data_IF_496321606795
#
_entry.id   IF_496321606795
#
_cell.length_a   1.000
_cell.length_b   1.000
_cell.length_c   1.000
_cell.angle_alpha   90.00
_cell.angle_beta   90.00
_cell.angle_gamma   90.00
#
_symmetry.space_group_name_H-M   'P 1'
#
loop_
_entity.id
_entity.type
_entity.pdbx_description
1 polymer ?
#
# COMPACT_ATOMS: atom_id res chain seq x y z
N UNK A 1 21.17 -9.55 18.15
CA UNK A 1 19.72 -10.57 18.26
C UNK A 1 20.00 -10.79 16.74
N UNK A 2 20.17 -12.06 16.15
CA UNK A 2 20.41 -12.55 14.56
C UNK A 2 18.74 -11.76 14.32
N UNK A 3 18.40 -11.18 13.01
CA UNK A 3 17.01 -10.98 12.62
C UNK A 3 16.85 -12.39 12.21
N UNK A 4 14.87 -11.98 12.05
CA UNK A 4 14.11 -12.96 11.69
C UNK A 4 14.71 -14.08 10.32
N UNK A 5 14.93 -15.41 9.84
CA UNK A 5 14.98 -16.20 9.23
C UNK A 5 14.01 -15.76 8.13
N UNK A 6 14.20 -15.30 7.22
CA UNK A 6 12.86 -15.04 6.04
C UNK A 6 13.43 -15.80 5.10
N UNK A 7 14.03 -17.40 5.10
CA UNK A 7 13.96 -17.98 3.99
C UNK A 7 12.62 -18.79 3.56
N UNK A 8 12.00 -19.54 2.78
CA UNK A 8 10.64 -19.22 2.36
C UNK A 8 10.30 -20.54 3.19
N UNK A 9 11.63 -21.20 3.42
CA UNK A 9 11.18 -22.98 4.60
C UNK A 9 10.46 -22.36 5.68
N UNK A 10 11.39 -21.55 6.33
CA UNK A 10 11.38 -21.00 7.75
C UNK A 10 10.16 -20.02 7.89
N UNK A 11 9.62 -19.29 6.70
CA UNK A 11 8.50 -18.24 6.78
C UNK A 11 6.89 -19.48 6.62
N UNK A 12 7.21 -20.45 5.74
CA UNK A 12 6.03 -21.57 5.44
C UNK A 12 5.87 -22.42 6.96
N UNK A 13 6.73 -22.74 8.21
CA UNK A 13 6.87 -23.50 8.79
C UNK A 13 6.34 -22.69 10.14
N UNK A 14 6.74 -21.23 10.32
CA UNK A 14 6.30 -19.92 11.18
C UNK A 14 4.75 -20.03 10.66
N UNK A 15 4.66 -20.00 9.83
CA UNK A 15 2.90 -20.04 9.04
C UNK A 15 2.21 -21.01 9.28
N UNK A 16 2.47 -22.38 9.21
CA UNK A 16 1.71 -23.58 9.99
C UNK A 16 1.27 -23.40 11.60
N UNK A 17 2.60 -23.37 12.25
CA UNK A 17 2.59 -23.23 13.98
C UNK A 17 1.74 -22.00 13.86
N UNK A 18 1.66 -20.83 13.51
CA UNK A 18 1.37 -19.50 14.28
C UNK A 18 -0.31 -19.50 13.53
N UNK A 19 -0.30 -19.90 12.17
CA UNK A 19 -1.82 -20.10 12.43
C UNK A 19 -2.94 -21.32 12.76
N UNK A 20 -2.20 -21.88 13.36
CA UNK A 20 -2.95 -23.37 14.11
C UNK A 20 -3.16 -22.61 15.74
N UNK A 21 -2.17 -21.99 16.06
CA UNK A 21 -2.64 -21.38 17.36
C UNK A 21 -3.47 -20.13 17.21
N UNK A 22 -3.37 -19.76 16.68
CA UNK A 22 -4.62 -18.36 15.92
C UNK A 22 -6.02 -18.99 15.97
N UNK A 23 -6.10 -20.04 15.36
CA UNK A 23 -7.21 -20.62 15.13
C UNK A 23 -7.87 -21.44 16.11
N UNK A 24 -6.88 -21.72 16.94
CA UNK A 24 -7.62 -23.01 18.34
C UNK A 24 -7.89 -21.75 19.11
N UNK A 25 -7.66 -20.40 18.79
CA UNK A 25 -8.56 -19.41 20.06
C UNK A 25 -10.05 -19.10 19.61
N UNK A 26 -10.60 -19.32 20.76
CA UNK A 26 -11.73 -18.23 20.63
C UNK A 26 -11.55 -16.90 20.29
N UNK A 27 -12.83 -16.45 19.97
CA UNK A 27 -13.32 -14.60 19.71
C UNK A 27 -13.09 -13.65 21.20
N UNK A 28 -13.25 -13.99 22.05
CA UNK A 28 -12.98 -13.62 22.93
C UNK A 28 -11.58 -13.23 23.51
N UNK A 29 -10.86 -14.77 23.56
CA UNK A 29 -9.43 -14.99 23.62
C UNK A 29 -8.67 -13.82 22.65
N UNK A 30 -8.96 -14.23 21.26
CA UNK A 30 -8.04 -13.32 20.28
C UNK A 30 -8.60 -12.06 20.54
N UNK A 31 -9.39 -11.24 21.37
CA UNK A 31 -9.78 -9.97 21.37
C UNK A 31 -8.80 -9.39 22.59
N UNK A 32 -9.03 -10.29 23.52
CA UNK A 32 -8.20 -10.25 24.84
C UNK A 32 -6.73 -9.77 24.46
N UNK A 33 -6.28 -10.73 23.73
CA UNK A 33 -4.92 -11.08 23.19
C UNK A 33 -4.53 -9.89 22.34
N UNK A 34 -5.46 -9.29 21.38
CA UNK A 34 -5.24 -8.12 20.16
C UNK A 34 -5.23 -6.86 21.73
N UNK A 35 -6.09 -6.78 22.34
CA UNK A 35 -5.97 -5.44 23.32
C UNK A 35 -5.04 -5.23 24.42
N UNK A 36 -4.16 -6.14 24.83
CA UNK A 36 -3.05 -6.12 25.19
C UNK A 36 -1.49 -6.46 24.39
N UNK A 37 -1.61 -6.37 23.43
CA UNK A 37 -0.67 -6.45 22.21
C UNK A 37 0.61 -4.66 22.08
N UNK A 38 1.39 -4.74 21.75
CA UNK A 38 2.10 -3.32 22.00
C UNK A 38 2.16 -2.53 21.22
N UNK A 39 1.10 -1.25 20.97
CA UNK A 39 0.66 -0.57 19.51
C UNK A 39 2.00 -0.61 18.91
N UNK A 40 1.49 -0.44 17.93
CA UNK A 40 2.91 -0.12 16.46
C UNK A 40 2.60 1.19 15.74
N UNK A 41 1.59 1.11 15.39
CA UNK A 41 0.50 2.23 14.59
C UNK A 41 -0.64 2.30 14.55
N UNK A 42 -1.31 3.96 13.90
CA UNK A 42 -2.65 3.91 13.66
C UNK A 42 -3.39 4.55 12.77
N UNK A 43 -3.28 4.58 11.93
CA UNK A 43 -3.86 5.22 10.88
C UNK A 43 -5.53 4.69 10.31
N UNK A 44 -5.63 5.44 8.93
CA UNK A 44 -7.01 5.40 8.00
C UNK A 44 -7.33 3.89 8.02
N UNK A 45 -6.00 2.61 7.51
CA UNK A 45 -6.36 1.36 7.31
C UNK A 45 -6.68 0.91 8.96
N UNK A 46 -6.65 1.03 10.00
CA UNK A 46 -6.91 1.06 11.39
C UNK A 46 -5.59 1.22 12.35
N UNK A 47 -6.49 0.22 13.61
CA UNK A 47 -4.88 0.24 14.26
C UNK A 47 -4.39 -1.15 14.35
N UNK A 48 -2.65 -1.20 14.44
CA UNK A 48 -2.00 -2.40 14.44
C UNK A 48 -1.33 -2.55 15.50
N UNK A 49 -0.97 -3.38 15.97
CA UNK A 49 -0.36 -4.34 17.26
C UNK A 49 0.69 -5.20 16.83
N UNK A 50 1.47 -5.29 17.60
CA UNK A 50 2.99 -6.22 17.67
C UNK A 50 2.15 -7.23 18.82
N UNK A 51 2.49 -8.69 18.54
CA UNK A 51 2.26 -9.87 19.16
C UNK A 51 3.35 -10.50 19.04
N UNK A 52 3.05 -11.81 20.26
CA UNK A 52 4.09 -13.05 20.19
C UNK A 52 3.20 -13.87 19.93
N UNK A 53 3.22 -15.23 19.27
CA UNK A 53 2.72 -16.26 19.15
C UNK A 53 3.85 -17.35 18.83
N UNK A 54 3.62 -18.40 19.72
CA UNK A 54 4.47 -19.13 19.83
C UNK A 54 6.47 -19.06 19.55
N UNK A 55 6.67 -17.54 20.22
CA UNK A 55 7.39 -17.52 19.54
C UNK A 55 8.35 -16.64 18.73
N UNK A 56 7.20 -16.11 17.88
CA UNK A 56 7.07 -15.66 16.39
C UNK A 56 6.33 -14.00 16.71
N UNK A 57 7.12 -13.03 16.01
CA UNK A 57 6.55 -12.03 15.90
C UNK A 57 5.44 -11.90 15.23
N UNK A 58 4.21 -11.63 15.30
CA UNK A 58 3.22 -11.12 14.54
C UNK A 58 2.49 -9.70 14.40
N UNK A 59 2.31 -9.20 13.17
CA UNK A 59 1.80 -8.08 13.10
C UNK A 59 -0.02 -7.86 13.12
N UNK A 60 -0.40 -7.79 14.17
CA UNK A 60 -2.16 -7.62 13.84
C UNK A 60 -2.29 -5.98 13.44
N UNK A 61 -3.32 -6.31 12.04
CA UNK A 61 -4.20 -5.05 11.61
C UNK A 61 -5.47 -4.86 11.97
N UNK A 62 -5.93 -4.03 12.52
CA UNK A 62 -7.47 -4.09 12.81
C UNK A 62 -8.02 -2.87 11.84
N UNK A 63 -8.85 -3.40 10.76
CA UNK A 63 -9.68 -3.10 9.68
C UNK A 63 -11.06 -2.81 10.29
N UNK A 64 -11.35 -1.25 10.17
CA UNK A 64 -12.68 -1.48 10.76
C UNK A 64 -14.17 -1.89 9.21
N UNK A 65 -15.30 -3.09 10.39
CA UNK A 65 -16.04 -3.79 9.44
C UNK A 65 -17.44 -2.94 9.44
N UNK A 66 -18.06 -2.62 8.74
CA UNK A 66 -19.20 -1.87 8.61
C UNK A 66 -20.60 -2.34 9.50
N UNK A 67 -21.24 -2.44 9.75
CA UNK A 67 -22.49 -3.36 10.17
C UNK A 67 -23.05 -3.77 8.38
N UNK A 68 -23.37 -3.05 7.41
CA UNK A 68 -23.38 -3.22 5.94
C UNK A 68 -22.68 -4.64 5.33
N UNK A 69 -21.16 -4.58 5.60
CA UNK A 69 -20.09 -5.57 5.48
C UNK A 69 -20.30 -6.79 5.98
N UNK A 70 -21.30 -6.08 7.28
CA UNK A 70 -21.52 -7.45 8.26
C UNK A 70 -22.91 -8.67 7.82
N UNK A 71 -23.63 -7.95 6.94
CA UNK A 71 -24.56 -8.66 6.71
C UNK A 71 -24.45 -10.00 6.20
N UNK A 72 -25.12 -11.19 6.39
CA UNK A 72 -24.70 -12.32 5.86
C UNK A 72 -24.42 -12.58 3.84
N UNK A 73 -25.16 -11.73 3.77
CA UNK A 73 -25.27 -11.60 1.89
C UNK A 73 -23.53 -11.20 1.71
N UNK A 74 -22.88 -9.92 2.78
CA UNK A 74 -22.52 -9.63 2.50
C UNK A 74 -20.50 -9.82 2.73
N UNK A 75 -20.63 -11.07 3.25
CA UNK A 75 -19.56 -12.20 4.22
C UNK A 75 -18.58 -11.74 2.89
N UNK A 76 -17.49 -11.96 3.14
CA UNK A 76 -16.93 -12.15 2.20
C UNK A 76 -17.03 -11.25 0.72
N UNK A 77 -17.67 -10.25 0.59
CA UNK A 77 -18.12 -9.59 -0.52
C UNK A 77 -16.74 -8.90 -1.24
N UNK A 78 -16.50 -8.50 -2.29
CA UNK A 78 -15.51 -7.90 -2.87
C UNK A 78 -16.00 -6.78 -3.78
N UNK A 79 -17.92 -6.84 -3.55
CA UNK A 79 -18.41 -5.80 -4.30
C UNK A 79 -17.86 -4.34 -3.85
N UNK A 80 -18.19 -3.18 -4.65
CA UNK A 80 -18.46 -1.73 -3.54
C UNK A 80 -19.82 -1.96 -3.30
N UNK A 81 -20.21 -2.03 -2.32
CA UNK A 81 -21.03 -1.95 -1.38
C UNK A 81 -21.62 -0.45 -0.83
N UNK A 82 -20.69 0.55 -1.13
CA UNK A 82 -21.32 1.84 -0.90
C UNK A 82 -21.81 2.50 -2.44
N UNK A 83 -20.86 2.34 -3.07
CA UNK A 83 -20.98 2.60 -4.59
C UNK A 83 -19.79 4.15 -4.73
N UNK A 84 -18.74 3.50 -4.12
CA UNK A 84 -17.81 4.72 -4.45
C UNK A 84 -17.29 4.93 -5.76
N UNK A 85 -16.83 6.64 -5.74
CA UNK A 85 -16.20 6.34 -7.14
C UNK A 85 -14.52 5.92 -6.72
N UNK A 86 -14.66 5.33 -8.53
CA UNK A 86 -13.05 4.60 -8.30
C UNK A 86 -12.17 5.27 -8.16
N UNK A 87 -12.23 6.79 -8.27
CA UNK A 87 -10.60 7.99 -8.27
C UNK A 87 -10.51 7.67 -6.23
N UNK A 88 -11.19 7.36 -5.69
CA UNK A 88 -11.18 6.45 -3.86
C UNK A 88 -10.01 5.91 -3.86
N UNK A 89 -9.55 4.84 -4.86
CA UNK A 89 -8.47 3.70 -4.65
C UNK A 89 -7.07 4.44 -5.19
N UNK A 90 -7.30 6.17 -5.60
CA UNK A 90 -5.83 6.48 -5.26
C UNK A 90 -5.31 7.33 -4.13
N UNK A 91 -4.37 6.29 -3.58
CA UNK A 91 -3.35 6.70 -2.78
C UNK A 91 -2.84 7.62 -2.08
N UNK A 92 -3.01 9.05 -3.20
CA UNK A 92 -2.50 10.23 -3.40
C UNK A 92 -3.18 11.42 -2.90
N UNK A 93 -4.07 10.78 -2.13
CA UNK A 93 -5.34 12.43 -1.73
C UNK A 93 -4.44 12.86 -0.34
N UNK A 94 -4.15 14.70 -0.46
CA UNK A 94 -3.95 14.71 0.68
C UNK A 94 -4.90 14.65 1.77
N UNK A 95 -6.49 14.61 2.01
CA UNK A 95 -7.48 13.49 3.00
C UNK A 95 -7.15 11.91 2.55
N UNK A 96 -6.63 11.22 3.15
CA UNK A 96 -6.56 9.89 2.91
C UNK A 96 -8.17 9.48 2.29
N UNK A 97 -8.35 8.42 1.16
CA UNK A 97 -9.59 7.59 1.06
C UNK A 97 -10.12 6.85 2.05
N UNK A 98 -11.57 7.18 1.85
CA UNK A 98 -12.24 6.21 3.04
C UNK A 98 -12.36 4.66 2.59
N UNK A 99 -11.45 4.39 1.74
CA UNK A 99 -11.41 2.25 1.63
C UNK A 99 -12.43 1.68 0.96
N UNK A 100 -12.44 0.24 0.02
CA UNK A 100 -13.20 0.57 -0.10
C UNK A 100 -13.88 -1.07 0.15
N UNK A 101 -13.20 -1.82 1.36
CA UNK A 101 -13.92 -2.51 2.13
C UNK A 101 -12.87 -3.35 2.55
N UNK A 102 -13.49 -3.93 4.20
CA UNK A 102 -12.37 -4.94 4.94
C UNK A 102 -12.12 -6.21 4.21
N UNK A 103 -13.03 -6.56 3.38
CA UNK A 103 -13.34 -8.07 2.97
C UNK A 103 -12.39 -8.45 1.57
N UNK A 104 -12.21 -7.16 0.92
CA UNK A 104 -11.42 -6.78 -0.35
C UNK A 104 -9.89 -6.65 0.05
N UNK A 105 -9.49 -6.43 1.45
CA UNK A 105 -8.38 -5.90 1.69
C UNK A 105 -7.69 -7.79 2.09
N UNK A 106 -9.14 -8.00 2.56
CA UNK A 106 -8.57 -9.41 3.14
C UNK A 106 -8.39 -10.85 1.87
N UNK A 107 -9.62 -10.17 0.84
CA UNK A 107 -8.87 -11.34 -0.55
C UNK A 107 -7.51 -11.41 -0.84
N UNK A 108 -7.06 -9.72 -1.22
CA UNK A 108 -5.98 -9.40 -1.60
C UNK A 108 -4.86 -10.24 -0.88
N UNK A 109 -5.26 -10.18 0.73
CA UNK A 109 -3.93 -11.36 1.62
C UNK A 109 -4.15 -12.73 1.70
N UNK A 110 -5.00 -12.64 0.76
CA UNK A 110 -5.43 -13.93 0.94
C UNK A 110 -4.81 -14.88 -0.40
N UNK A 111 -5.10 -13.61 -1.83
CA UNK A 111 -3.84 -13.74 -2.57
C UNK A 111 -2.80 -13.82 -2.84
N UNK A 112 -2.23 -13.00 -2.37
CA UNK A 112 -1.13 -12.68 -2.06
C UNK A 112 -0.07 -13.61 -1.05
N UNK A 113 -0.42 -13.94 0.20
CA UNK A 113 -0.46 -15.60 0.68
C UNK A 113 -0.24 -16.53 -0.09
N UNK A 114 -1.54 -16.70 -0.90
CA UNK A 114 -1.28 -18.12 -1.48
C UNK A 114 -0.35 -18.04 -2.85
N UNK A 115 0.15 -17.20 -3.32
CA UNK A 115 1.45 -17.19 -4.42
C UNK A 115 2.78 -17.52 -3.27
N UNK A 116 3.03 -16.55 -2.03
CA UNK A 116 4.03 -17.11 -1.05
C UNK A 116 3.96 -18.99 -0.78
N UNK A 117 2.78 -19.20 -0.87
CA UNK A 117 2.60 -20.45 -0.39
C UNK A 117 3.19 -21.75 -1.61
N UNK A 118 2.56 -21.07 -2.31
CA UNK A 118 2.20 -22.13 -4.02
C UNK A 118 4.17 -22.04 -4.28
N UNK A 119 4.96 -20.42 -3.75
CA UNK A 119 5.79 -20.55 -3.91
C UNK A 119 6.05 -19.93 -5.78
N UNK A 120 5.32 -19.28 -6.47
CA UNK A 120 4.96 -18.45 -7.35
C UNK A 120 5.82 -17.36 -7.00
N UNK A 121 5.69 -16.36 -6.62
CA UNK A 121 6.44 -15.11 -5.64
C UNK A 121 7.00 -14.79 -4.44
N UNK A 122 7.66 -14.41 -3.66
CA UNK A 122 7.94 -14.71 -2.18
C UNK A 122 7.91 -12.97 -1.32
N UNK A 123 7.78 -11.64 -2.38
CA UNK A 123 7.70 -10.89 -2.09
C UNK A 123 6.47 -9.74 -1.48
N UNK A 124 5.94 -11.00 -0.45
CA UNK A 124 4.76 -10.43 -0.26
C UNK A 124 5.03 -11.07 1.66
N UNK A 125 4.30 -10.35 2.59
CA UNK A 125 4.12 -10.93 4.26
C UNK A 125 2.87 -11.83 4.21
N UNK A 126 3.38 -13.23 5.04
CA UNK A 126 2.27 -13.79 5.12
C UNK A 126 1.14 -13.51 5.66
N UNK A 127 0.21 -13.94 5.68
CA UNK A 127 -1.60 -13.77 6.57
C UNK A 127 -1.10 -15.21 7.42
N UNK A 128 -1.08 -15.11 8.44
CA UNK A 128 -1.10 -16.31 9.51
C UNK A 128 -3.02 -16.80 9.88
N UNK A 129 -3.71 -15.60 9.99
CA UNK A 129 -4.79 -15.46 10.04
C UNK A 129 -5.81 -14.63 10.53
N UNK A 130 -6.62 -14.57 9.87
CA UNK A 130 -7.73 -13.43 10.30
C UNK A 130 -9.02 -13.51 10.75
N UNK A 131 -9.68 -12.55 11.64
CA UNK A 131 -10.88 -13.21 12.21
C UNK A 131 -12.08 -11.50 12.53
N UNK A 132 -13.18 -11.69 12.66
CA UNK A 132 -13.93 -10.55 13.00
C UNK A 132 -14.24 -10.80 14.23
N UNK A 133 -13.90 -9.72 15.03
CA UNK A 133 -13.81 -9.46 16.53
C UNK A 133 -15.05 -8.35 17.03
N UNK A 134 -15.63 -8.26 18.11
CA UNK A 134 -16.31 -7.32 18.10
C UNK A 134 -15.17 -6.00 18.86
N UNK A 135 -15.22 -4.70 18.15
CA UNK A 135 -14.54 -3.67 18.60
C UNK A 135 -15.97 -2.66 19.50
N UNK A 136 -15.42 -1.97 20.74
CA UNK A 136 -15.44 -0.93 20.93
C UNK A 136 -16.32 0.79 20.41
N UNK A 137 -16.07 0.09 19.61
CA UNK A 137 -16.02 1.14 18.47
C UNK A 137 -14.45 2.52 19.17
N UNK A 138 -14.66 2.81 17.84
CA UNK A 138 -13.41 4.13 17.74
C UNK A 138 -13.40 5.34 17.03
N UNK A 139 -13.07 6.52 17.71
CA UNK A 139 -13.08 7.83 16.84
C UNK A 139 -12.28 7.77 15.42
N UNK A 140 -13.17 8.05 14.51
CA UNK A 140 -12.61 8.27 13.41
C UNK A 140 -11.35 8.48 12.78
N UNK A 141 -10.29 7.49 12.33
CA UNK A 141 -8.90 8.33 12.12
C UNK A 141 -9.10 9.76 11.76
N UNK A 142 -7.74 10.40 12.12
CA UNK A 142 -7.71 12.39 12.34
C UNK A 142 -7.49 12.98 11.03
N UNK A 143 -7.73 11.81 9.77
CA UNK A 143 -8.07 12.43 8.26
C UNK A 143 -8.82 12.69 8.14
N UNK A 144 -10.29 11.60 8.46
CA UNK A 144 -11.70 11.69 8.29
C UNK A 144 -12.88 11.91 9.14
N UNK A 145 -12.31 12.53 10.46
CA UNK A 145 -12.59 12.93 11.51
C UNK A 145 -13.66 14.03 11.05
N UNK A 146 -13.12 15.07 10.80
CA UNK A 146 -13.73 16.04 9.67
C UNK A 146 -14.64 15.60 8.35
N UNK A 147 -15.84 14.72 8.95
CA UNK A 147 -16.50 14.12 7.47
C UNK A 147 -17.21 15.14 6.70
N UNK A 148 -17.31 16.24 6.83
CA UNK A 148 -18.32 17.37 5.86
C UNK A 148 -16.90 17.53 4.89
N UNK A 149 -15.55 18.30 5.61
CA UNK A 149 -14.32 18.61 4.97
C UNK A 149 -14.07 16.66 3.81
N UNK A 150 -13.85 16.03 4.53
CA UNK A 150 -13.28 14.84 3.54
C UNK A 150 -14.23 14.23 2.60
N UNK A 151 -15.86 14.53 2.81
CA UNK A 151 -16.80 14.42 2.01
C UNK A 151 -16.73 15.54 0.48
N UNK A 152 -16.67 16.57 0.74
CA UNK A 152 -15.66 17.86 -0.12
C UNK A 152 -14.67 17.69 -0.31
N UNK A 153 -14.20 17.31 -0.10
CA UNK A 153 -12.59 16.61 -1.09
C UNK A 153 -12.76 15.50 -1.60
N UNK A 154 -13.17 14.47 -1.13
CA UNK A 154 -13.55 13.29 -2.27
C UNK A 154 -14.97 13.59 -3.62
N UNK A 155 -15.10 14.78 -3.39
CA UNK A 155 -16.22 15.09 -4.82
C UNK A 155 -17.85 15.36 -4.36
N UNK A 156 -18.05 15.23 -3.18
CA UNK A 156 -19.00 15.74 -2.42
C UNK A 156 -20.17 14.70 -2.53
N UNK A 157 -20.13 13.54 -3.13
CA UNK A 157 -21.12 12.52 -2.95
C UNK A 157 -21.11 11.62 -2.07
N UNK A 158 -23.05 11.55 -1.67
CA UNK A 158 -23.77 11.10 -0.63
C UNK A 158 -22.75 9.75 -0.49
N UNK A 159 -22.34 8.96 -1.37
CA UNK A 159 -21.54 7.75 -1.24
C UNK A 159 -20.62 7.56 0.01
N UNK A 160 -19.54 8.51 -0.23
CA UNK A 160 -18.41 8.88 0.17
C UNK A 160 -19.04 9.02 1.87
N UNK A 161 -20.07 9.73 2.16
CA UNK A 161 -20.42 10.06 3.26
C UNK A 161 -21.11 9.04 4.17
N UNK A 162 -21.72 8.14 3.34
CA UNK A 162 -22.18 6.90 3.89
C UNK A 162 -21.48 6.19 4.63
N UNK A 163 -20.04 5.67 3.66
CA UNK A 163 -19.23 5.19 3.85
C UNK A 163 -18.46 5.69 5.38
N UNK A 164 -17.86 6.80 5.65
CA UNK A 164 -17.26 7.41 5.99
C UNK A 164 -17.97 7.44 7.73
N UNK A 165 -19.37 7.74 7.93
CA UNK A 165 -20.48 7.42 8.95
C UNK A 165 -20.39 6.19 9.25
N UNK A 166 -20.61 5.14 8.33
CA UNK A 166 -20.21 3.37 8.65
C UNK A 166 -19.57 3.25 9.25
N UNK A 167 -17.80 3.76 8.62
CA UNK A 167 -16.83 2.92 9.26
C UNK A 167 -17.13 3.80 10.84
N UNK A 168 -17.29 5.46 11.18
CA UNK A 168 -17.58 5.04 12.85
C UNK A 168 -18.72 4.83 13.17
N UNK A 169 -19.68 4.37 12.81
CA UNK A 169 -20.77 3.57 13.04
C UNK A 169 -19.95 1.71 13.75
N UNK A 170 -19.10 1.72 13.39
CA UNK A 170 -18.72 -0.21 13.06
C UNK A 170 -18.09 -0.06 14.29
N UNK A 171 -19.00 -1.56 14.53
CA UNK A 171 -19.17 -2.02 16.01
C UNK A 171 -18.12 -3.40 16.13
N UNK A 172 -17.71 -3.71 14.96
CA UNK A 172 -16.42 -4.94 14.83
C UNK A 172 -15.09 -4.45 13.64
N UNK A 173 -14.77 -4.97 14.27
CA UNK A 173 -13.19 -4.75 13.03
C UNK A 173 -12.82 -6.50 12.72
N UNK A 174 -12.21 -6.27 11.35
CA UNK A 174 -11.59 -7.87 10.84
C UNK A 174 -10.05 -7.64 11.36
N UNK A 175 -9.40 -8.74 12.04
CA UNK A 175 -8.29 -8.77 12.35
C UNK A 175 -7.65 -9.56 11.48
N UNK A 176 -6.43 -8.82 11.13
CA UNK A 176 -5.79 -9.38 9.96
C UNK A 176 -4.25 -9.22 10.89
N UNK A 177 -3.72 -11.50 10.91
CA UNK A 177 -2.48 -11.73 11.67
C UNK A 177 -1.76 -11.96 10.69
N UNK A 178 -0.74 -11.14 10.40
CA UNK A 178 0.27 -11.25 9.43
C UNK A 178 1.95 -10.92 9.66
N UNK A 179 2.60 -11.70 9.20
CA UNK A 179 3.94 -11.81 9.27
C UNK A 179 4.77 -10.58 9.47
N UNK A 180 5.34 -9.95 10.56
CA UNK A 180 6.03 -9.18 10.81
C UNK A 180 7.56 -9.31 10.21
N UNK A 181 7.64 -8.06 9.55
CA UNK A 181 8.98 -7.61 8.63
C UNK A 181 9.35 -6.25 9.64
N UNK A 182 10.38 -5.93 10.16
CA UNK A 182 10.65 -4.92 10.65
C UNK A 182 10.88 -3.31 10.42
N UNK A 183 11.46 -3.87 8.96
CA UNK A 183 11.65 -2.79 8.19
C UNK A 183 11.11 -2.23 7.27
N UNK A 184 10.33 -1.18 6.63
CA UNK A 184 9.98 -0.57 5.92
C UNK A 184 11.40 0.22 4.60
N UNK A 185 10.59 0.27 3.63
CA UNK A 185 11.82 0.33 2.81
C UNK A 185 12.22 2.29 2.64
N UNK A 186 11.56 2.88 3.37
CA UNK A 186 12.07 3.86 3.60
C UNK A 186 12.78 4.70 4.02
N UNK A 187 13.03 3.95 5.87
CA UNK A 187 13.90 3.99 6.69
C UNK A 187 15.23 3.01 5.85
N UNK A 188 14.40 2.17 5.47
CA UNK A 188 15.84 1.29 5.40
C UNK A 188 16.90 2.08 4.57
N UNK A 189 15.93 2.34 2.89
CA UNK A 189 16.93 3.33 2.18
C UNK A 189 17.51 4.15 2.37
N UNK A 190 16.90 5.25 3.30
CA UNK A 190 17.31 6.21 4.21
C UNK A 190 18.62 6.14 4.59
N UNK A 191 18.79 4.87 5.62
CA UNK A 191 20.10 4.47 5.96
C UNK A 191 21.06 4.27 4.96
N UNK A 192 20.78 3.22 3.74
CA UNK A 192 21.32 3.03 2.74
C UNK A 192 22.09 4.06 2.22
N UNK A 193 21.58 5.18 1.86
CA UNK A 193 22.00 6.62 1.19
C UNK A 193 22.58 7.37 1.95
N UNK A 194 22.96 7.36 3.21
CA UNK A 194 23.30 7.90 3.99
C UNK A 194 24.91 7.21 4.11
N UNK A 195 24.70 5.64 3.86
CA UNK A 195 26.50 4.69 4.08
C UNK A 195 27.45 5.16 3.27
N UNK A 196 27.03 6.19 2.43
CA UNK A 196 28.05 6.64 1.22
C UNK A 196 27.94 5.98 -0.29
N UNK A 197 27.90 6.19 -1.03
CA UNK A 197 27.93 6.04 -2.55
C UNK A 197 27.65 4.74 -3.27
N UNK A 198 28.78 3.52 -2.94
CA UNK A 198 28.63 2.16 -3.39
C UNK A 198 27.26 1.74 -2.43
N UNK A 199 27.01 2.15 -1.50
CA UNK A 199 25.99 1.36 -0.43
C UNK A 199 24.61 1.79 -1.18
N UNK A 200 24.53 3.04 -1.57
CA UNK A 200 23.22 4.19 -2.15
C UNK A 200 23.34 3.12 -3.59
N UNK A 201 23.95 3.17 -4.39
CA UNK A 201 24.15 2.66 -6.04
C UNK A 201 23.73 0.31 -5.77
N UNK A 202 24.26 -0.06 -4.60
CA UNK A 202 23.69 -1.16 -5.14
C UNK A 202 22.25 -1.13 -3.75
N UNK A 203 21.44 -0.36 -3.07
CA UNK A 203 20.14 -0.37 -2.47
C UNK A 203 19.76 0.71 -3.97
N UNK A 204 19.79 1.38 -4.55
CA UNK A 204 18.82 1.54 -5.55
C UNK A 204 18.50 1.16 -6.30
N UNK A 205 19.95 -0.03 -6.99
CA UNK A 205 19.70 -1.43 -8.26
C UNK A 205 18.97 -2.44 -7.74
N UNK A 206 18.91 -2.60 -6.63
CA UNK A 206 18.08 -3.69 -5.73
C UNK A 206 16.76 -3.52 -5.59
N UNK A 207 16.51 -1.80 -5.30
CA UNK A 207 15.10 -1.85 -5.22
C UNK A 207 14.19 -1.31 -6.33
N UNK A 208 15.21 -0.68 -7.30
CA UNK A 208 14.68 -0.55 -8.31
C UNK A 208 14.09 -2.04 -9.27
N UNK A 209 14.97 -3.00 -9.52
CA UNK A 209 14.98 -4.62 -9.45
C UNK A 209 13.64 -5.09 -9.19
N UNK A 210 13.33 -5.39 -7.65
CA UNK A 210 12.68 -5.64 -7.03
C UNK A 210 11.13 -4.75 -7.02
N UNK A 211 10.73 -3.60 -7.45
CA UNK A 211 9.76 -3.05 -7.40
C UNK A 211 9.65 -3.40 -8.52
N UNK A 212 10.56 -3.59 -9.89
CA UNK A 212 9.69 -3.86 -11.39
C UNK A 212 9.49 -5.21 -11.42
N UNK A 213 10.03 -6.21 -10.26
CA UNK A 213 9.83 -7.39 -10.42
C UNK A 213 8.08 -7.83 -9.69
N UNK A 214 8.34 -7.31 -8.49
CA UNK A 214 7.27 -7.19 -7.63
C UNK A 214 5.81 -6.60 -8.12
N UNK A 215 5.78 -5.58 -8.67
CA UNK A 215 4.47 -5.03 -9.31
C UNK A 215 4.32 -5.70 -10.99
N UNK A 216 5.21 -6.18 -11.52
CA UNK A 216 4.99 -6.46 -12.68
C UNK A 216 4.33 -8.11 -12.35
N UNK A 217 4.71 -8.73 -11.35
CA UNK A 217 3.98 -10.24 -11.14
C UNK A 217 2.54 -9.34 -10.44
N UNK A 218 2.31 -8.79 -9.34
CA UNK A 218 0.88 -8.33 -8.70
C UNK A 218 0.02 -8.26 -9.95
N UNK A 219 0.29 -6.94 -11.25
CA UNK A 219 -0.39 -7.14 -12.34
C UNK A 219 -0.25 -7.81 -13.38
N UNK A 220 0.21 -9.05 -13.39
CA UNK A 220 0.03 -10.40 -13.72
C UNK A 220 -0.94 -11.34 -13.60
N UNK A 221 -0.85 -10.93 -11.91
CA UNK A 221 -2.14 -11.93 -11.08
C UNK A 221 -3.27 -11.24 -11.16
N UNK A 222 -3.33 -10.22 -11.74
CA UNK A 222 -4.36 -9.44 -11.95
C UNK A 222 -4.87 -8.19 -10.15
N UNK A 223 -4.22 -7.72 -9.91
CA UNK A 223 -4.02 -7.15 -8.82
C UNK A 223 -2.88 -5.98 -8.97
N UNK A 224 -3.71 -4.72 -8.35
CA UNK A 224 -3.47 -3.03 -8.52
C UNK A 224 -3.24 -2.74 -7.41
N UNK A 225 -2.28 -2.01 -6.70
CA UNK A 225 -2.04 -1.87 -5.10
C UNK A 225 -2.29 -0.34 -4.99
N UNK A 226 -2.21 0.48 -6.02
CA UNK A 226 -2.48 1.79 -6.02
C UNK A 226 -1.79 2.78 -4.85
N UNK A 227 -1.22 1.85 -4.05
CA UNK A 227 -0.42 2.77 -2.71
C UNK A 227 0.63 1.95 -2.37
N UNK A 228 1.26 1.96 -3.46
CA UNK A 228 3.09 1.28 -2.87
C UNK A 228 4.16 2.32 -2.24
N UNK A 229 3.61 3.46 -1.74
CA UNK A 229 4.75 4.10 -1.36
C UNK A 229 5.41 3.00 -0.60
N UNK A 230 7.04 3.82 0.19
CA UNK A 230 8.27 3.11 0.41
C UNK A 230 7.75 3.22 2.27
N UNK A 231 6.39 3.59 2.53
CA UNK A 231 5.92 2.82 4.11
C UNK A 231 5.46 1.61 3.80
N UNK A 232 4.59 1.64 3.26
CA UNK A 232 3.74 0.47 2.94
C UNK A 232 4.54 -0.56 1.90
N UNK A 233 5.65 -0.97 1.46
CA UNK A 233 6.79 -1.48 1.21
C UNK A 233 7.96 -1.78 2.31
N UNK A 234 7.70 -3.65 2.87
CA UNK A 234 8.57 -3.84 3.54
C UNK A 234 10.20 -4.29 2.64
N UNK A 235 11.30 -4.64 3.75
CA UNK A 235 12.63 -5.49 3.36
C UNK A 235 13.19 -5.61 4.65
N UNK A 236 13.96 -6.88 3.95
CA UNK A 236 14.70 -7.35 4.65
C UNK A 236 16.42 -7.03 4.27
N UNK A 237 16.32 -6.17 3.30
CA UNK A 237 17.72 -5.68 3.27
C UNK A 237 18.19 -6.56 1.47
N UNK A 238 17.26 -7.62 1.11
CA UNK A 238 17.15 -8.30 -0.41
C UNK A 238 16.50 -7.81 -1.03
N UNK A 239 15.10 -8.49 -0.72
CA UNK A 239 14.05 -8.19 -0.92
C UNK A 239 13.29 -7.30 -0.68
N UNK A 240 11.86 -7.11 -1.68
CA UNK A 240 10.70 -6.10 -0.95
C UNK A 240 9.35 -6.80 -0.69
N UNK A 241 9.05 -6.35 0.40
CA UNK A 241 7.50 -7.03 0.04
C UNK A 241 6.63 -6.04 0.41
N UNK A 242 5.91 -6.20 -0.37
CA UNK A 242 4.19 -5.19 -0.75
C UNK A 242 3.29 -5.50 0.59
N UNK A 243 3.12 -4.26 0.98
CA UNK A 243 1.94 -4.85 1.68
C UNK A 243 0.78 -3.62 2.09
N UNK A 244 -0.15 -3.67 2.82
CA UNK A 244 -1.14 -2.49 2.70
C UNK A 244 -2.26 -2.71 1.42
N UNK A 245 -3.20 -3.65 1.61
CA UNK A 245 -3.61 -3.41 0.33
C UNK A 245 -5.15 -2.75 0.64
N UNK A 246 -5.43 -1.91 1.26
CA UNK A 246 -6.54 -1.05 1.83
C UNK A 246 -7.38 -0.73 0.34
N UNK A 247 -6.48 -0.25 -0.55
CA UNK A 247 -6.75 0.84 -1.56
C UNK A 247 -6.66 -0.33 -2.63
N UNK A 248 -6.21 -1.69 -2.72
CA UNK A 248 -6.23 -2.27 -3.66
C UNK A 248 -7.23 -2.95 -4.50
N UNK A 249 -7.37 -2.89 -6.00
CA UNK A 249 -8.08 -3.62 -6.66
C UNK A 249 -7.56 -5.13 -7.34
N UNK A 250 -8.77 -5.87 -7.76
CA UNK A 250 -8.24 -6.77 -8.07
C UNK A 250 -9.24 -7.25 -9.25
N UNK A 251 -9.10 -7.52 -10.88
CA UNK A 251 -9.75 -8.12 -11.91
C UNK A 251 -10.85 -9.53 -11.21
N UNK A 252 -10.48 -9.77 -10.24
CA UNK A 252 -10.93 -10.93 -9.37
C UNK A 252 -11.95 -11.01 -8.52
N UNK A 253 -12.45 -9.37 -8.52
CA UNK A 253 -12.98 -8.62 -7.39
C UNK A 253 -14.39 -8.84 -7.78
N UNK A 254 -15.82 -8.69 -7.77
CA UNK A 254 -16.86 -8.71 -7.71
C UNK A 254 -16.85 -7.44 -7.99
N UNK A 255 -16.57 -6.71 -9.40
CA UNK A 255 -16.65 -5.37 -9.88
C UNK A 255 -17.65 -4.37 -10.98
N UNK A 256 -18.05 -3.32 -10.68
CA UNK A 256 -18.95 -2.52 -11.31
C UNK A 256 -18.49 -2.32 -12.65
N UNK A 257 -19.13 -2.17 -13.84
CA UNK A 257 -18.59 -1.53 -14.86
C UNK A 257 -17.44 -0.60 -14.86
N UNK A 258 -17.85 0.54 -14.25
CA UNK A 258 -16.90 1.85 -13.74
C UNK A 258 -15.67 1.13 -13.41
N UNK A 259 -15.97 0.32 -12.76
CA UNK A 259 -14.00 -0.43 -12.02
C UNK A 259 -13.55 -1.17 -13.01
N UNK A 260 -14.18 -2.10 -13.71
CA UNK A 260 -13.68 -3.06 -14.41
C UNK A 260 -12.95 -1.76 -15.50
N UNK A 261 -14.00 -0.64 -16.43
CA UNK A 261 -13.01 0.21 -17.46
C UNK A 261 -11.71 0.57 -15.99
N UNK A 262 -12.05 1.28 -14.93
CA UNK A 262 -11.06 2.02 -14.25
C UNK A 262 -9.50 1.26 -14.28
N UNK A 263 -10.19 -0.26 -13.79
CA UNK A 263 -9.43 -1.34 -13.38
C UNK A 263 -7.82 -1.25 -15.14
N UNK A 264 -9.01 -1.68 -16.33
CA UNK A 264 -8.16 -1.68 -17.23
C UNK A 264 -7.46 -0.24 -17.79
N UNK A 265 -7.55 0.97 -17.45
CA UNK A 265 -7.12 1.75 -17.63
C UNK A 265 -6.19 2.75 -16.72
N UNK A 266 -5.99 1.51 -15.99
CA UNK A 266 -4.74 1.84 -14.63
C UNK A 266 -3.67 0.14 -14.51
N UNK A 267 -3.43 -0.65 -15.84
CA UNK A 267 -2.87 -1.99 -15.06
C UNK A 267 -1.34 -1.51 -15.29
N UNK A 268 -1.02 -0.43 -15.44
CA UNK A 268 0.66 -0.04 -15.42
C UNK A 268 0.69 1.32 -14.02
N UNK A 269 -0.49 1.71 -13.66
CA UNK A 269 -0.62 2.71 -12.70
C UNK A 269 0.48 2.76 -11.25
N UNK A 270 0.67 1.27 -11.00
CA UNK A 270 1.56 0.78 -9.54
C UNK A 270 2.84 1.28 -10.21
N UNK A 271 3.21 0.89 -11.45
CA UNK A 271 4.56 1.06 -11.73
C UNK A 271 5.07 2.49 -12.13
N UNK A 272 4.62 3.53 -12.60
CA UNK A 272 3.83 4.68 -12.93
C UNK A 272 4.05 5.54 -11.34
N UNK A 273 3.84 4.97 -10.27
CA UNK A 273 3.44 5.54 -9.16
C UNK A 273 4.72 4.76 -8.85
N UNK A 274 5.29 4.02 -8.14
CA UNK A 274 6.49 3.29 -7.50
C UNK A 274 7.75 4.29 -8.00
N UNK A 275 7.77 4.73 -9.31
CA UNK A 275 9.29 5.37 -9.85
C UNK A 275 8.97 6.65 -9.66
N UNK A 276 7.73 7.09 -9.88
CA UNK A 276 7.39 8.66 -9.13
C UNK A 276 7.76 8.82 -7.62
N UNK A 277 7.61 7.62 -6.84
CA UNK A 277 7.72 8.23 -5.51
C UNK A 277 9.41 7.58 -5.50
N UNK A 278 10.06 6.98 -5.56
CA UNK A 278 11.39 6.90 -6.39
C UNK A 278 11.86 7.75 -6.29
N UNK A 279 11.68 8.30 -7.72
CA UNK A 279 12.29 10.23 -8.18
C UNK A 279 12.32 11.02 -6.86
N UNK A 280 11.02 10.98 -6.65
CA UNK A 280 10.81 12.12 -5.97
C UNK A 280 11.24 11.83 -3.80
N UNK A 281 12.07 10.56 -3.70
CA UNK A 281 12.21 10.40 -2.18
C UNK A 281 13.65 10.15 -2.22
N UNK A 282 14.02 10.21 -3.57
CA UNK A 282 15.81 10.37 -3.62
C UNK A 282 15.93 12.00 -3.64
N UNK A 283 15.42 12.61 -4.69
CA UNK A 283 15.28 14.21 -4.78
C UNK A 283 15.11 14.72 -3.44
N UNK A 284 14.60 14.12 -2.40
CA UNK A 284 14.46 14.80 -0.73
C UNK A 284 15.42 13.96 0.22
N UNK A 285 15.93 12.75 -0.27
CA UNK A 285 16.82 12.34 0.48
C UNK A 285 18.63 12.53 -0.23
N UNK A 286 18.83 13.00 -0.91
CA UNK A 286 19.86 13.85 -1.69
C UNK A 286 20.24 15.36 -1.52
N UNK A 287 19.08 16.02 -1.49
CA UNK A 287 19.36 17.03 -1.42
C UNK A 287 18.30 17.54 -0.82
N UNK A 288 17.05 17.59 0.03
CA UNK A 288 16.60 17.88 1.26
C UNK A 288 15.73 18.98 0.53
N UNK A 289 15.28 18.84 -1.01
CA UNK A 289 14.50 19.48 -1.57
C UNK A 289 13.22 20.02 -1.19
N UNK A 290 12.41 20.71 -0.90
CA UNK A 290 10.76 20.84 -1.09
C UNK A 290 9.57 20.35 -1.64
N UNK A 291 8.87 20.42 -1.55
CA UNK A 291 7.76 19.88 -2.75
C UNK A 291 7.81 20.55 -3.84
N UNK A 292 8.29 22.11 -4.00
CA UNK A 292 8.33 23.20 -5.48
C UNK A 292 10.22 22.86 -5.82
N UNK A 293 11.18 22.60 -4.85
CA UNK A 293 12.17 22.50 -5.26
C UNK A 293 12.63 21.01 -5.97
N UNK A 294 11.76 19.74 -5.36
CA UNK A 294 11.71 18.52 -6.45
C UNK A 294 10.85 18.50 -7.28
N UNK A 295 9.95 19.47 -7.50
CA UNK A 295 9.00 19.40 -8.57
C UNK A 295 9.98 20.13 -9.69
N UNK A 296 10.78 21.01 -9.48
CA UNK A 296 11.34 21.62 -10.30
C UNK A 296 12.80 20.92 -11.00
N UNK A 297 13.12 20.16 -9.42
CA UNK A 297 14.20 19.35 -10.39
C UNK A 297 14.18 17.87 -10.73
N UNK A 298 13.18 17.37 -10.85
CA UNK A 298 12.43 16.25 -11.72
C UNK A 298 12.33 16.82 -12.86
N UNK A 299 11.82 18.14 -13.36
CA UNK A 299 11.03 18.63 -14.70
C UNK A 299 12.33 18.69 -15.12
N UNK A 300 13.66 19.26 -14.32
CA UNK A 300 14.93 19.83 -14.98
C UNK A 300 15.46 18.09 -15.45
N UNK A 301 15.78 17.21 -14.74
CA UNK A 301 15.67 15.24 -15.44
C UNK A 301 15.11 15.29 -16.53
N UNK A 302 14.05 15.19 -16.43
CA UNK A 302 13.16 15.33 -17.44
C UNK A 302 13.27 15.63 -18.87
N UNK A 303 14.14 16.79 -18.60
CA UNK A 303 14.71 17.29 -20.29
C UNK A 303 16.12 16.90 -20.50
N UNK A 304 16.92 16.08 -19.68
CA UNK A 304 17.97 15.21 -19.69
C UNK A 304 19.28 16.23 -18.65
N UNK A 305 19.09 17.37 -17.82
CA UNK A 305 19.82 17.41 -17.01
C UNK A 305 20.31 16.44 -16.13
N UNK A 306 21.46 16.09 -15.82
CA UNK A 306 22.26 15.55 -14.70
C UNK A 306 21.86 15.96 -13.96
N UNK A 307 21.73 14.87 -12.69
CA UNK A 307 21.68 15.13 -11.05
C UNK A 307 23.25 15.42 -10.70
N UNK A 308 23.82 16.53 -10.38
CA UNK A 308 24.96 16.66 -9.22
C UNK A 308 25.26 16.11 -8.23
N UNK A 309 26.67 15.86 -7.92
CA UNK A 309 27.06 15.30 -6.83
C UNK A 309 26.30 14.34 -6.22
N UNK A 310 26.05 13.26 -7.15
CA UNK A 310 25.43 12.01 -7.12
C UNK A 310 26.29 10.49 -7.90
N UNK A 311 26.14 9.22 -7.22
CA UNK A 311 27.04 8.46 -7.94
C UNK A 311 25.90 7.64 -9.37
N UNK A 312 26.71 7.72 -10.49
CA UNK A 312 26.26 7.43 -11.76
C UNK A 312 25.40 6.76 -11.99
N UNK A 313 25.38 5.82 -11.42
CA UNK A 313 24.05 4.92 -11.63
C UNK A 313 23.11 5.46 -10.97
N UNK A 314 22.86 6.06 -10.17
CA UNK A 314 21.86 6.39 -9.61
C UNK A 314 21.28 7.66 -10.36
N UNK A 315 22.64 8.55 -10.50
CA UNK A 315 21.80 9.63 -11.54
C UNK A 315 21.52 9.09 -13.12
N UNK A 316 21.84 8.55 -13.34
CA UNK A 316 21.42 7.04 -14.76
C UNK A 316 20.12 7.13 -14.60
N UNK A 317 19.30 6.39 -13.06
CA UNK A 317 17.96 5.55 -12.63
C UNK A 317 17.10 7.15 -12.47
N UNK A 318 17.81 8.09 -11.82
CA UNK A 318 16.64 9.52 -11.91
C UNK A 318 16.21 9.97 -13.47
N UNK A 319 17.81 9.95 -13.94
CA UNK A 319 17.35 10.39 -15.47
C UNK A 319 16.03 9.43 -16.10
N UNK A 320 16.03 8.40 -16.06
CA UNK A 320 15.40 7.22 -17.19
C UNK A 320 13.91 7.31 -16.44
N UNK A 321 13.77 7.46 -15.06
CA UNK A 321 12.62 7.65 -14.19
C UNK A 321 12.01 9.24 -14.35
N UNK A 322 12.60 10.19 -14.06
CA UNK A 322 12.30 11.77 -14.49
C UNK A 322 11.25 12.11 -14.85
N UNK A 323 11.09 11.43 -17.17
CA UNK A 323 9.61 11.62 -17.22
C UNK A 323 8.58 11.46 -16.98
N UNK A 324 8.38 9.96 -16.77
CA UNK A 324 7.27 9.70 -15.80
C UNK A 324 7.19 10.42 -14.74
N UNK A 325 7.94 10.73 -13.77
CA UNK A 325 7.63 11.10 -12.37
C UNK A 325 7.09 12.83 -12.76
N UNK A 326 7.77 13.22 -13.47
CA UNK A 326 7.28 14.42 -13.92
C UNK A 326 5.67 15.24 -14.80
N UNK A 327 5.03 13.95 -15.72
CA UNK A 327 4.08 14.12 -16.12
C UNK A 327 2.97 13.52 -14.48
N UNK A 328 2.91 12.36 -13.85
CA UNK A 328 2.73 12.12 -12.83
C UNK A 328 2.16 12.47 -11.23
N UNK A 329 3.48 13.90 -11.40
CA UNK A 329 3.64 14.48 -10.54
C UNK A 329 2.74 15.76 -10.60
N UNK A 330 2.94 16.17 -11.87
CA UNK A 330 1.78 16.99 -12.49
C UNK A 330 0.33 16.79 -12.20
N UNK A 331 -0.35 15.29 -12.74
CA UNK A 331 -1.53 14.72 -12.39
C UNK A 331 -1.74 14.92 -10.82
N UNK A 332 -0.74 14.22 -10.30
CA UNK A 332 -0.73 14.58 -8.75
C UNK A 332 -1.14 16.20 -8.48
N UNK A 333 -1.06 16.83 -8.55
CA UNK A 333 -1.50 18.13 -8.32
C UNK A 333 -2.49 18.84 -8.81
N UNK A 334 -2.81 18.20 -10.21
CA UNK A 334 -4.15 18.43 -10.41
C UNK A 334 -4.89 17.70 -9.37
N UNK A 335 -4.85 16.81 -9.77
CA UNK A 335 -5.88 15.96 -8.59
C UNK A 335 -5.96 16.55 -7.29
N UNK A 336 -5.11 16.19 -6.86
CA UNK A 336 -4.79 16.96 -5.11
C UNK A 336 -5.88 18.54 -4.95
N UNK A 337 -5.14 19.10 -6.13
CA UNK A 337 -6.15 20.58 -5.84
C UNK A 337 -7.06 20.91 -6.59
N UNK A 338 -7.08 20.61 -7.98
CA UNK A 338 -8.32 20.72 -8.94
C UNK A 338 -9.28 20.08 -8.60
N UNK A 339 -9.54 19.03 -9.08
CA UNK A 339 -10.34 17.99 -9.49
C UNK A 339 -10.04 16.39 -9.14
N UNK A 340 -10.84 15.73 -8.66
CA UNK A 340 -10.61 13.93 -8.48
C UNK A 340 -11.37 13.78 -9.39
N UNK A 341 -11.64 14.04 -10.62
CA UNK A 341 -12.17 13.45 -12.26
C UNK A 341 -10.89 13.78 -12.60
N UNK A 342 -9.53 14.60 -12.77
CA UNK A 342 -8.44 14.60 -13.65
C UNK A 342 -7.78 13.85 -14.00
N UNK A 343 -7.89 13.22 -14.98
CA UNK A 343 -7.66 12.54 -16.30
C UNK A 343 -5.80 11.31 -15.76
N UNK A 344 -6.10 10.60 -15.89
CA UNK A 344 -4.90 9.56 -15.42
C UNK A 344 -4.05 9.43 -16.86
N UNK A 345 -3.03 10.22 -16.82
CA UNK A 345 -2.19 10.28 -17.82
C UNK A 345 -1.57 9.24 -18.20
N UNK A 346 -2.24 8.57 -18.97
CA UNK A 346 -1.31 6.93 -19.53
C UNK A 346 -1.62 7.42 -20.90
N UNK A 347 -2.13 7.75 -21.46
CA UNK A 347 -1.52 8.18 -23.21
C UNK A 347 -0.73 9.24 -23.30
N UNK A 348 -0.27 9.81 -22.21
CA UNK A 348 0.89 10.95 -22.23
C UNK A 348 2.23 9.82 -22.31
N UNK A 349 2.19 8.98 -20.66
CA UNK A 349 3.24 8.53 -20.65
C UNK A 349 3.66 7.29 -22.08
N UNK A 350 2.17 6.66 -22.71
CA UNK A 350 2.96 5.43 -23.56
C UNK A 350 3.42 6.39 -24.95
N UNK A 351 3.53 7.51 -24.92
CA UNK A 351 3.78 8.57 -26.16
C UNK A 351 5.22 8.67 -26.15
N UNK A 352 5.74 8.63 -25.04
CA UNK A 352 6.92 9.00 -24.06
C UNK A 352 8.04 7.67 -24.68
N UNK A 353 7.30 6.78 -23.96
CA UNK A 353 7.87 5.26 -24.42
C UNK A 353 8.14 4.28 -25.76
N UNK A 354 7.49 5.34 -26.24
CA UNK A 354 7.75 5.14 -28.05
C UNK A 354 8.69 6.11 -28.37
N UNK A 355 9.26 6.78 -28.15
CA UNK A 355 9.88 8.09 -28.67
C UNK A 355 11.50 8.01 -28.23
N UNK A 356 11.47 6.98 -27.19
CA UNK A 356 12.69 6.65 -27.20
C UNK A 356 13.26 5.31 -27.48
#
# INVERSE_FOLDING_TARGET
MKGPDLSRGARLAAHGTVSTSLALRSDRSLREFVDVGAPVGSGIGGRTVLLEVEGTRVFAKQVRLTDLERRLEHVHSTANLFGLPAFCHYGIGTIGGPGFGAWRELAAHTMTTNWVVAGDYEGFPLMYHWRVIPDSGQSLPEELADVDRAVAYWGGGSAVRRRIEALQDSTASLVLFLEYIPQNLHDWLGVQIGAGDEAAERACSMVDDELNAGIAFMNAGGLLHFDAHFENILTDGKRLFFTDYGLAISSRFDLTRDEIDFFDQHRTYDQHYAVTHLVNWLAFALYRHTPEERRTFVHACAQGVPPEGVPASVGALLLRYAPVAAVMGDFYREFQQESREAPHPLATICRMGRSA
#
